data_IF_115665468281
#
_entry.id   IF_115665468281
#
_cell.length_a   1.000
_cell.length_b   1.000
_cell.length_c   1.000
_cell.angle_alpha   90.00
_cell.angle_beta   90.00
_cell.angle_gamma   90.00
#
_symmetry.space_group_name_H-M   'P 1'
#
loop_
_entity.id
_entity.type
_entity.pdbx_description
1 polymer ?
#
# COMPACT_ATOMS: atom_id res chain seq x y z
N UNK A 1 -3.75 -3.00 38.38
CA UNK A 1 -3.52 -3.87 37.34
C UNK A 1 -5.42 -3.80 37.13
N UNK A 2 -5.68 -3.24 36.42
CA UNK A 2 -6.87 -3.94 35.63
C UNK A 2 -6.54 -4.02 34.03
N UNK A 3 -6.75 -5.20 33.57
CA UNK A 3 -6.57 -5.80 32.43
C UNK A 3 -7.59 -4.69 31.34
N UNK A 4 -6.88 -3.63 30.83
CA UNK A 4 -7.47 -3.26 29.76
C UNK A 4 -6.93 -3.98 28.42
N UNK A 5 -7.36 -5.35 28.57
CA UNK A 5 -8.00 -5.69 26.76
C UNK A 5 -8.52 -5.35 26.13
N UNK A 6 -7.66 -4.61 25.11
CA UNK A 6 -7.95 -4.34 23.87
C UNK A 6 -9.24 -5.08 22.87
N UNK A 7 -10.64 -5.03 23.60
CA UNK A 7 -11.33 -5.79 22.80
C UNK A 7 -11.57 -5.00 21.52
N UNK A 8 -10.85 -5.66 20.75
CA UNK A 8 -10.64 -5.13 19.04
C UNK A 8 -12.26 -5.29 18.56
N UNK A 9 -13.02 -4.65 17.79
CA UNK A 9 -14.55 -4.57 17.64
C UNK A 9 -13.62 -4.90 16.16
N UNK A 10 -13.83 -5.80 15.38
CA UNK A 10 -13.53 -6.17 14.32
C UNK A 10 -14.15 -5.78 13.13
N UNK A 11 -15.41 -5.22 13.44
CA UNK A 11 -15.95 -4.04 12.77
C UNK A 11 -16.08 -2.56 12.81
N UNK A 12 -15.15 -2.10 13.89
CA UNK A 12 -14.70 -0.99 14.26
C UNK A 12 -13.64 -0.51 13.64
N UNK A 13 -13.12 -1.21 12.90
CA UNK A 13 -12.24 -1.13 12.19
C UNK A 13 -12.40 -0.60 10.52
N UNK A 14 -12.27 0.41 9.98
CA UNK A 14 -12.52 0.21 8.43
C UNK A 14 -11.72 -1.19 7.75
N UNK A 15 -12.85 -1.91 7.28
CA UNK A 15 -12.51 -3.22 6.37
C UNK A 15 -11.49 -2.68 5.40
N UNK A 16 -10.54 -1.80 5.77
CA UNK A 16 -9.63 -1.96 4.14
C UNK A 16 -9.18 -3.35 3.91
N UNK A 17 -9.16 -3.77 2.58
CA UNK A 17 -8.36 -5.27 2.00
C UNK A 17 -7.15 -5.18 3.10
N UNK A 18 -7.60 -6.23 3.75
CA UNK A 18 -6.16 -6.98 4.33
C UNK A 18 -5.94 -7.83 3.00
N UNK A 19 -4.54 -7.90 2.86
CA UNK A 19 -4.25 -8.81 1.75
C UNK A 19 -4.63 -10.48 2.18
N UNK A 20 -4.57 -11.08 0.99
CA UNK A 20 -4.32 -12.09 0.99
C UNK A 20 -3.11 -12.89 1.77
N UNK A 21 -3.17 -12.63 3.26
CA UNK A 21 -1.72 -13.70 3.42
C UNK A 21 -1.55 -15.05 3.68
N UNK A 22 -2.49 -15.33 3.49
CA UNK A 22 -2.31 -17.06 3.09
C UNK A 22 -1.66 -17.44 1.73
N UNK A 23 -1.61 -16.77 0.81
CA UNK A 23 -1.17 -17.12 -0.66
C UNK A 23 0.48 -15.93 -0.87
N UNK A 24 0.96 -15.93 0.05
CA UNK A 24 2.55 -14.99 -0.08
C UNK A 24 3.12 -14.98 -1.11
N UNK A 25 2.61 -16.24 -2.20
CA UNK A 25 3.63 -16.97 -3.37
C UNK A 25 3.18 -16.25 -4.58
N UNK A 26 1.69 -15.91 -4.87
CA UNK A 26 1.38 -14.63 -5.60
C UNK A 26 1.10 -13.54 -5.44
N UNK A 27 1.32 -12.47 -6.84
CA UNK A 27 1.54 -10.92 -6.55
C UNK A 27 -0.08 -11.07 -5.87
N UNK A 28 -0.36 -9.82 -5.23
CA UNK A 28 -1.09 -9.25 -4.63
C UNK A 28 -2.14 -8.69 -5.79
N UNK A 29 -3.34 -9.48 -6.02
CA UNK A 29 -4.09 -8.56 -7.04
C UNK A 29 -4.34 -7.01 -6.58
N UNK A 30 -4.60 -6.71 -5.53
CA UNK A 30 -4.72 -5.19 -5.40
C UNK A 30 -3.52 -4.25 -5.84
N UNK A 31 -2.57 -4.81 -5.94
CA UNK A 31 -1.09 -3.54 -6.67
C UNK A 31 -0.85 -3.85 -7.92
N UNK A 32 -2.26 -2.34 -8.25
CA UNK A 32 -2.42 -2.26 -9.63
C UNK A 32 -1.47 -0.98 -10.09
N UNK A 33 -1.52 -0.94 -11.42
CA UNK A 33 -1.02 0.13 -12.32
C UNK A 33 -1.72 1.24 -11.40
N UNK A 34 -3.16 1.95 -11.34
CA UNK A 34 -4.12 2.30 -10.56
C UNK A 34 -3.56 2.90 -9.32
N UNK A 35 -3.21 1.88 -8.61
CA UNK A 35 -3.10 1.92 -7.54
C UNK A 35 -1.31 2.52 -6.87
N UNK A 36 -0.72 2.79 -8.23
CA UNK A 36 0.68 3.26 -8.56
C UNK A 36 0.48 4.69 -8.93
N UNK A 37 -0.75 5.31 -9.99
CA UNK A 37 -1.14 6.25 -9.99
C UNK A 37 -1.50 6.83 -8.67
N UNK A 38 -2.47 6.80 -8.24
CA UNK A 38 -2.88 7.14 -6.89
C UNK A 38 -1.95 7.54 -6.13
N UNK A 39 -1.25 7.32 -5.80
CA UNK A 39 0.01 6.96 -4.89
C UNK A 39 0.65 8.13 -5.84
N UNK A 40 0.69 8.49 -6.72
CA UNK A 40 2.00 9.19 -7.27
C UNK A 40 0.92 10.71 -7.34
N UNK A 41 -0.71 10.95 -7.29
CA UNK A 41 -1.12 12.00 -7.05
C UNK A 41 -0.90 12.70 -5.23
N UNK A 42 -0.99 11.72 -4.42
CA UNK A 42 -0.53 11.57 -3.23
C UNK A 42 0.79 12.57 -3.46
N UNK A 43 1.71 11.74 -3.78
CA UNK A 43 3.17 12.46 -3.62
C UNK A 43 3.48 13.72 -4.54
N UNK A 44 2.50 14.28 -5.60
CA UNK A 44 2.34 15.24 -5.98
C UNK A 44 1.68 16.34 -4.70
N UNK A 45 0.85 16.03 -4.42
CA UNK A 45 -0.18 16.67 -3.35
C UNK A 45 1.02 17.17 -2.44
N UNK A 46 1.91 16.57 -2.08
CA UNK A 46 3.09 16.34 -0.77
C UNK A 46 4.26 17.12 -1.24
N UNK A 47 4.15 17.70 -3.02
CA UNK A 47 5.23 18.87 -3.33
C UNK A 47 6.53 17.91 -3.67
N UNK A 48 6.47 16.64 -4.17
CA UNK A 48 7.38 15.69 -5.03
C UNK A 48 7.24 16.00 -6.42
N UNK A 49 7.88 15.64 -7.16
CA UNK A 49 7.72 16.10 -8.59
C UNK A 49 6.58 14.76 -9.32
N UNK A 50 5.71 15.12 -10.08
CA UNK A 50 5.30 14.44 -10.81
C UNK A 50 5.46 13.72 -11.82
N UNK A 51 5.10 12.47 -11.96
CA UNK A 51 5.45 11.83 -13.41
C UNK A 51 5.26 12.31 -14.82
N UNK A 52 6.16 12.26 -15.36
CA UNK A 52 5.93 13.19 -16.70
C UNK A 52 6.98 11.91 -18.29
N UNK A 53 7.43 10.72 -17.29
CA UNK A 53 7.90 9.63 -18.51
C UNK A 53 7.32 8.06 -17.99
N UNK A 54 7.01 7.42 -18.56
CA UNK A 54 7.17 6.19 -18.25
C UNK A 54 8.34 5.49 -17.45
N UNK A 55 9.01 6.36 -17.77
CA UNK A 55 10.35 5.52 -16.74
C UNK A 55 9.91 6.02 -15.12
N UNK A 56 9.69 7.00 -15.00
CA UNK A 56 9.10 7.63 -13.58
C UNK A 56 8.13 6.52 -13.00
N UNK A 57 6.98 5.90 -14.01
CA UNK A 57 6.26 5.38 -13.28
C UNK A 57 6.97 4.36 -13.05
N UNK A 58 7.54 2.97 -13.84
CA UNK A 58 8.50 2.40 -13.90
C UNK A 58 9.52 2.07 -12.88
N UNK A 59 9.89 3.34 -11.95
CA UNK A 59 10.38 3.73 -11.00
C UNK A 59 9.35 3.48 -9.83
N UNK A 60 8.86 4.24 -9.47
CA UNK A 60 7.47 3.94 -8.64
C UNK A 60 7.40 2.95 -8.90
N UNK A 61 6.94 2.07 -9.61
CA UNK A 61 6.09 0.68 -9.36
C UNK A 61 7.52 -0.15 -8.79
N UNK A 62 8.35 0.14 -8.99
CA UNK A 62 9.86 -1.33 -8.24
C UNK A 62 9.66 -0.71 -7.01
N UNK A 63 9.88 0.92 -6.46
CA UNK A 63 10.37 0.99 -4.69
C UNK A 63 8.42 0.47 -4.32
N UNK A 64 7.59 0.77 -4.84
CA UNK A 64 6.17 0.82 -4.23
C UNK A 64 6.30 -0.99 -4.03
N UNK A 65 6.27 -1.86 -5.21
CA UNK A 65 6.83 -3.19 -4.82
C UNK A 65 8.03 -3.22 -3.33
N UNK A 66 8.82 -3.34 -3.76
CA UNK A 66 10.00 -3.29 -2.87
C UNK A 66 9.68 -2.63 -1.24
N UNK A 67 9.05 -1.68 -0.82
CA UNK A 67 8.16 -1.50 0.06
C UNK A 67 7.36 -2.18 0.62
N UNK A 68 6.41 -2.67 -0.05
CA UNK A 68 5.24 -3.35 0.01
C UNK A 68 5.02 -4.62 0.70
N UNK A 69 6.32 -5.40 -0.03
CA UNK A 69 7.03 -6.59 0.06
C UNK A 69 8.19 -7.63 0.87
N UNK A 70 9.29 -6.71 0.72
CA UNK A 70 10.40 -6.62 0.78
C UNK A 70 10.30 -5.59 2.92
N UNK A 71 9.81 -5.01 3.09
CA UNK A 71 9.19 -4.38 4.41
C UNK A 71 10.35 -4.44 5.19
N UNK A 72 11.03 -3.05 5.40
CA UNK A 72 12.19 -3.13 6.54
C UNK A 72 11.30 -3.56 7.84
#
# INVERSE_FOLDING_TARGET
MKDASLVIDPTAYPAFPVGDMTNEAEPDPRFTTSLVLDVADVLARHGYPELTSGADLAALRMYLLRFCHIGR
#
